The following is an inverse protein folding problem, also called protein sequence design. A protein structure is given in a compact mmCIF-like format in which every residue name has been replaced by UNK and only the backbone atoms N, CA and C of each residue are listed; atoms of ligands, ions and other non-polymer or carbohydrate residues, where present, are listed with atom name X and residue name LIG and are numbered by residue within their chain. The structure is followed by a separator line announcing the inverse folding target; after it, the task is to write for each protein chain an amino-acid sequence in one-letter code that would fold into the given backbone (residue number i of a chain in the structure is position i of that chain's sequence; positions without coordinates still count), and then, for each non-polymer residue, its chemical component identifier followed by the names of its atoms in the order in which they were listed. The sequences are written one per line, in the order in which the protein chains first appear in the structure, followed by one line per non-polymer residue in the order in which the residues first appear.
data_IF_596173782586
#
_entry.id   IF_596173782586
#
_cell.length_a   1.000
_cell.length_b   1.000
_cell.length_c   1.000
_cell.angle_alpha   90.00
_cell.angle_beta   90.00
_cell.angle_gamma   90.00
#
_symmetry.space_group_name_H-M   'P 1'
#
loop_
_entity.id
_entity.type
_entity.pdbx_description
1 polymer ?
#
# COMPACT_ATOMS: atom_id res chain seq x y z
N UNK A 1 -24.19 -0.76 5.19
CA UNK A 1 -23.43 0.70 4.33
C UNK A 1 -22.20 0.33 4.62
N UNK A 2 -21.20 0.52 3.36
CA UNK A 2 -20.01 0.19 3.67
C UNK A 2 -18.94 0.84 3.87
N UNK A 3 -19.50 1.48 5.49
CA UNK A 3 -18.65 2.05 6.66
C UNK A 3 -18.41 1.44 7.59
N UNK A 4 -17.28 1.63 8.38
CA UNK A 4 -16.51 0.94 9.92
C UNK A 4 -15.90 2.39 10.34
N UNK A 5 -16.99 3.38 10.77
CA UNK A 5 -16.78 4.21 11.83
C UNK A 5 -16.43 5.29 10.52
N UNK A 6 -15.64 6.46 10.59
CA UNK A 6 -15.54 7.16 9.43
C UNK A 6 -14.67 6.30 8.18
N UNK A 7 -14.48 5.43 8.25
CA UNK A 7 -13.74 4.68 7.02
C UNK A 7 -14.33 4.09 6.07
N UNK A 8 -14.42 4.05 4.58
CA UNK A 8 -15.09 3.71 3.59
C UNK A 8 -14.19 2.21 3.43
N UNK A 9 -15.47 1.38 3.03
CA UNK A 9 -14.04 0.45 2.07
C UNK A 9 -15.49 -0.33 1.35
N UNK A 10 -15.24 -1.21 0.43
CA UNK A 10 -15.91 -2.02 -0.31
C UNK A 10 -15.83 -3.24 0.14
N UNK A 11 -16.72 -4.26 -0.36
CA UNK A 11 -16.48 -5.77 0.07
C UNK A 11 -16.90 -6.71 -1.18
N UNK A 12 -15.83 -7.85 -1.52
CA UNK A 12 -16.61 -8.44 -2.40
C UNK A 12 -15.95 -10.08 -2.87
N UNK A 13 -16.77 -10.93 -3.05
CA UNK A 13 -16.76 -11.87 -2.83
C UNK A 13 -17.06 -12.58 -1.81
N UNK A 14 -16.86 -14.25 -1.38
CA UNK A 14 -16.57 -14.55 -0.04
C UNK A 14 -15.49 -15.91 0.11
N UNK A 15 -15.02 -15.91 1.16
CA UNK A 15 -14.01 -17.25 1.08
C UNK A 15 -13.00 -16.99 2.16
N UNK A 16 -12.07 -17.95 2.17
CA UNK A 16 -10.97 -17.39 3.33
C UNK A 16 -9.56 -18.23 2.41
N UNK A 17 -8.05 -17.13 3.08
CA UNK A 17 -8.41 -16.27 3.57
C UNK A 17 -8.89 -15.28 3.28
N UNK A 18 -9.41 -14.42 4.63
CA UNK A 18 -10.02 -13.00 4.00
C UNK A 18 -8.64 -12.05 2.74
N UNK A 19 -8.42 -11.21 1.95
CA UNK A 19 -7.52 -10.41 1.25
C UNK A 19 -7.92 -8.87 2.02
N UNK A 20 -7.09 -8.20 2.40
CA UNK A 20 -7.34 -6.72 3.35
C UNK A 20 -6.66 -5.87 2.10
N UNK A 21 -7.11 -5.00 1.39
CA UNK A 21 -6.13 -3.98 0.66
C UNK A 21 -6.39 -2.66 1.10
N UNK A 22 -4.79 -1.78 0.85
CA UNK A 22 -4.94 -0.85 1.34
C UNK A 22 -3.80 0.29 0.28
N UNK A 23 -4.71 1.26 0.19
CA UNK A 23 -3.86 1.96 -0.79
C UNK A 23 -2.46 3.23 -0.34
N UNK A 24 -2.14 3.36 -1.76
CA UNK A 24 -0.80 4.16 -1.48
C UNK A 24 -1.35 5.83 -1.34
N UNK A 25 -0.41 6.52 -0.82
CA UNK A 25 -0.56 7.93 -1.05
C UNK A 25 -1.38 8.66 -2.20
N UNK A 26 -2.76 9.68 -2.28
CA UNK A 26 -3.11 10.20 -2.82
C UNK A 26 -3.74 8.91 -3.93
N UNK A 27 -4.44 8.17 -3.00
CA UNK A 27 -4.68 6.90 -4.31
C UNK A 27 -6.24 6.83 -3.30
N UNK A 28 -6.98 5.45 -3.73
CA UNK A 28 -8.13 5.30 -3.16
C UNK A 28 -8.56 3.42 -3.34
N UNK A 29 -9.43 3.26 -2.73
CA UNK A 29 -9.35 1.42 -2.81
C UNK A 29 -9.72 1.40 -4.59
N UNK A 30 -10.11 2.02 -5.22
CA UNK A 30 -10.29 1.84 -6.61
C UNK A 30 -9.25 1.54 -7.39
N UNK A 31 -8.14 1.86 -7.11
CA UNK A 31 -6.81 0.96 -7.34
C UNK A 31 -6.47 -0.18 -7.64
N UNK A 32 -7.25 -1.30 -6.65
CA UNK A 32 -7.29 -2.42 -7.01
C UNK A 32 -8.21 -3.18 -7.10
N UNK A 33 -8.73 -2.80 -8.89
CA UNK A 33 -9.57 -3.25 -9.15
C UNK A 33 -9.60 -4.30 -9.98
N UNK A 34 -8.00 -4.53 -10.93
CA UNK A 34 -7.34 -5.52 -10.93
C UNK A 34 -7.14 -6.64 -10.51
N UNK A 35 -6.77 -6.75 -9.00
CA UNK A 35 -7.14 -7.77 -7.96
C UNK A 35 -8.37 -7.81 -7.63
N UNK A 36 -9.14 -6.98 -7.58
CA UNK A 36 -10.51 -7.41 -7.28
C UNK A 36 -11.41 -8.45 -7.71
N UNK A 37 -11.12 -7.73 -9.24
CA UNK A 37 -11.65 -8.78 -10.00
C UNK A 37 -11.06 -10.02 -10.27
N UNK A 38 -9.86 -10.78 -10.28
CA UNK A 38 -9.30 -11.68 -9.92
C UNK A 38 -8.92 -12.36 -8.92
N UNK A 39 -9.63 -11.82 -7.67
CA UNK A 39 -9.81 -12.87 -6.08
C UNK A 39 -10.80 -12.91 -6.15
N UNK A 40 -11.83 -12.05 -6.77
CA UNK A 40 -13.10 -11.97 -5.44
C UNK A 40 -14.21 -13.79 -5.79
N UNK A 41 -13.77 -14.31 -7.29
CA UNK A 41 -14.49 -15.28 -6.96
C UNK A 41 -13.96 -16.90 -6.34
N UNK A 42 -13.29 -16.52 -5.53
CA UNK A 42 -12.24 -17.41 -4.33
C UNK A 42 -12.01 -16.88 -3.01
N UNK A 43 -11.82 -15.80 -3.04
CA UNK A 43 -11.85 -15.03 -1.70
C UNK A 43 -12.56 -14.07 -1.04
N UNK A 44 -13.17 -13.57 0.60
CA UNK A 44 -13.49 -12.38 0.24
C UNK A 44 -12.53 -11.48 0.45
N UNK A 45 -12.82 -10.32 -0.05
CA UNK A 45 -11.94 -9.02 -0.31
C UNK A 45 -12.32 -7.75 0.08
N UNK A 46 -11.67 -7.17 1.15
CA UNK A 46 -11.99 -6.11 1.78
C UNK A 46 -11.02 -5.03 1.22
N UNK A 47 -11.28 -3.50 0.46
CA UNK A 47 -10.65 -2.78 0.28
C UNK A 47 -10.89 -1.34 1.01
N UNK A 48 -10.21 -0.88 1.31
CA UNK A 48 -10.67 0.51 2.33
C UNK A 48 -9.77 1.65 1.92
N UNK A 49 -10.79 2.87 2.13
CA UNK A 49 -10.03 4.53 2.00
C UNK A 49 -9.72 4.88 2.70
N UNK A 50 -8.30 4.96 3.16
CA UNK A 50 -7.46 5.21 4.08
C UNK A 50 -8.25 7.22 4.50
N UNK A 51 -8.20 7.12 6.09
CA UNK A 51 -8.98 8.64 6.32
C UNK A 51 -8.32 9.84 5.20
N UNK A 52 -9.35 10.81 4.58
CA UNK A 52 -9.49 11.82 3.74
C UNK A 52 -9.09 11.30 2.59
N UNK A 53 -8.97 10.08 1.71
CA UNK A 53 -8.82 10.15 0.83
C UNK A 53 -10.16 8.75 0.84
N UNK A 54 -10.58 8.64 -1.42
CA UNK A 54 -11.48 8.64 -1.66
C UNK A 54 -12.90 9.05 -0.90
N UNK A 55 -13.99 7.96 -0.51
CA UNK A 55 -15.03 8.53 0.13
C UNK A 55 -14.76 8.61 1.78
N UNK A 56 -13.63 8.12 2.53
CA UNK A 56 -13.28 8.36 3.79
C UNK A 56 -13.50 9.93 4.52
N UNK A 57 -13.87 9.80 5.55
CA UNK A 57 -13.38 10.97 6.22
C UNK A 57 -12.43 10.97 7.28
N UNK A 58 -11.93 12.37 7.31
CA UNK A 58 -11.08 12.63 8.43
C UNK A 58 -11.85 13.10 10.06
N UNK A 59 -11.12 12.09 10.48
CA UNK A 59 -12.08 12.00 12.13
C UNK A 59 -11.64 13.39 12.90
N UNK A 60 -13.05 14.02 12.77
CA UNK A 60 -12.44 15.87 13.95
C UNK A 60 -11.52 15.55 15.07
N UNK A 61 -11.38 14.46 15.58
CA UNK A 61 -10.70 13.63 16.84
C UNK A 61 -9.80 12.83 17.07
N UNK A 62 -8.75 12.62 17.43
CA UNK A 62 -7.97 11.31 17.48
C UNK A 62 -6.51 11.62 16.56
N UNK A 63 -6.03 10.89 17.06
CA UNK A 63 -4.45 10.69 16.10
C UNK A 63 -4.18 11.37 14.60
N UNK A 64 -3.21 11.57 14.71
CA UNK A 64 -2.51 12.52 12.84
C UNK A 64 -1.18 11.18 12.59
N UNK A 65 -0.95 11.26 11.35
CA UNK A 65 -0.27 10.60 10.71
C UNK A 65 -0.52 9.24 10.83
N UNK A 66 1.03 8.37 10.89
CA UNK A 66 0.93 7.20 10.48
C UNK A 66 -0.26 6.25 12.11
N UNK A 67 0.04 6.82 13.02
CA UNK A 67 -0.94 5.99 14.14
C UNK A 67 -2.00 6.36 14.28
N UNK A 68 -2.87 7.04 13.43
CA UNK A 68 -3.98 7.77 12.14
C UNK A 68 -4.72 6.81 11.70
N UNK A 69 -3.52 6.31 10.68
CA UNK A 69 -4.26 5.56 9.99
C UNK A 69 -3.84 4.35 10.05
N UNK A 70 -3.33 3.92 10.95
CA UNK A 70 -3.00 2.39 11.70
C UNK A 70 -4.19 2.08 12.64
N UNK A 71 -4.90 3.15 13.40
CA UNK A 71 -5.91 3.17 14.33
C UNK A 71 -7.13 2.86 13.33
N UNK A 72 -7.30 3.45 12.33
CA UNK A 72 -8.26 3.30 11.29
C UNK A 72 -8.36 1.79 10.98
N UNK A 73 -7.38 1.29 10.15
CA UNK A 73 -7.45 -0.25 9.53
C UNK A 73 -7.61 -1.17 10.68
N UNK A 74 -6.93 -0.70 12.15
CA UNK A 74 -7.48 -1.47 13.69
C UNK A 74 -8.85 -1.48 13.62
N UNK A 75 -9.76 -0.51 13.78
CA UNK A 75 -11.31 -0.63 13.80
C UNK A 75 -11.63 -1.19 13.15
N UNK A 76 -11.14 -0.70 11.34
CA UNK A 76 -12.28 -1.94 10.26
C UNK A 76 -12.25 -3.23 10.53
N UNK A 77 -11.04 -3.88 10.68
CA UNK A 77 -10.61 -5.19 11.16
C UNK A 77 -11.32 -5.63 12.41
N UNK A 78 -11.73 -4.50 13.36
CA UNK A 78 -12.48 -5.43 14.44
C UNK A 78 -13.83 -4.93 14.84
N UNK A 79 -14.26 -4.23 14.28
CA UNK A 79 -15.70 -4.07 13.50
C UNK A 79 -16.39 -4.78 12.93
N UNK A 80 -15.92 -5.22 12.18
CA UNK A 80 -15.71 -6.03 11.03
C UNK A 80 -15.78 -7.41 11.58
N UNK A 81 -15.16 -7.55 12.24
CA UNK A 81 -14.65 -9.24 13.16
C UNK A 81 -13.59 -10.11 12.24
N UNK A 82 -12.80 -9.14 11.61
CA UNK A 82 -11.95 -9.99 10.55
C UNK A 82 -11.03 -10.63 10.89
N UNK A 83 -11.01 -12.25 10.91
CA UNK A 83 -9.61 -13.12 10.86
C UNK A 83 -9.19 -13.91 9.80
N UNK A 84 -8.40 -14.34 10.01
CA UNK A 84 -7.54 -15.61 9.15
C UNK A 84 -6.92 -14.40 7.65
N UNK A 85 -6.81 -12.79 8.08
CA UNK A 85 -6.39 -11.92 7.34
C UNK A 85 -5.01 -11.81 6.80
N UNK A 86 -5.12 -11.93 5.37
CA UNK A 86 -3.72 -11.42 4.31
C UNK A 86 -3.94 -10.12 4.37
N UNK A 87 -3.41 -9.32 4.87
CA UNK A 87 -2.96 -7.44 4.67
C UNK A 87 -2.25 -7.33 3.56
N UNK A 88 -3.05 -6.62 2.08
CA UNK A 88 -1.53 -6.24 1.31
C UNK A 88 -1.43 -4.39 0.78
N UNK A 89 -0.73 -4.56 1.37
CA UNK A 89 -0.60 -2.62 1.66
C UNK A 89 0.33 -2.12 0.24
N UNK A 90 -0.04 -0.71 -0.15
CA UNK A 90 0.73 -0.20 -1.05
C UNK A 90 1.47 0.70 -0.54
N UNK A 91 2.87 1.52 -0.82
CA UNK A 91 3.71 2.44 -0.32
C UNK A 91 3.22 2.86 1.21
N UNK A 92 2.01 3.86 1.31
CA UNK A 92 1.75 4.07 2.14
C UNK A 92 0.67 3.63 3.19
N UNK A 93 0.36 2.85 2.46
CA UNK A 93 -0.68 1.27 3.02
C UNK A 93 0.33 0.82 3.42
N UNK A 94 1.25 0.02 2.75
CA UNK A 94 2.10 -0.99 3.54
C UNK A 94 2.91 -0.51 4.62
N UNK A 95 3.59 0.74 4.72
CA UNK A 95 4.09 1.66 6.04
C UNK A 95 3.12 1.60 7.41
N UNK A 96 1.79 2.11 7.01
CA UNK A 96 0.23 1.75 7.57
C UNK A 96 0.04 0.18 8.15
N UNK A 97 0.08 -0.79 7.92
CA UNK A 97 0.10 -2.17 7.96
C UNK A 97 1.41 -2.29 8.99
N UNK A 98 2.84 -1.88 8.32
CA UNK A 98 3.68 -1.89 9.88
C UNK A 98 3.68 -1.33 11.10
N UNK A 99 2.95 -0.04 10.96
CA UNK A 99 2.35 0.91 11.96
C UNK A 99 1.47 0.18 13.26
N UNK A 100 0.34 -0.76 12.32
CA UNK A 100 -0.57 -1.39 12.83
C UNK A 100 -0.02 -2.46 12.96
N UNK A 101 0.64 -3.15 13.43
CA UNK A 101 1.24 -4.55 13.57
C UNK A 101 0.84 -5.38 14.48
N UNK A 102 1.17 -4.41 15.71
CA UNK A 102 1.33 -4.81 17.07
C UNK A 102 -0.72 -4.82 17.72
N UNK A 103 -1.01 -4.64 17.16
CA UNK A 103 -2.69 -4.53 17.32
C UNK A 103 -3.74 -5.76 16.23
N UNK A 104 -3.06 -6.13 15.42
CA UNK A 104 -3.20 -6.66 14.43
C UNK A 104 -2.67 -8.07 14.11
N UNK A 105 -1.55 -8.19 14.85
CA UNK A 105 -0.91 -9.68 14.74
C UNK A 105 -1.32 -10.90 15.10
N UNK A 106 -2.91 -10.74 16.03
CA UNK A 106 -3.85 -11.67 15.92
C UNK A 106 -4.79 -11.84 14.93
N UNK A 107 -4.62 -11.15 14.34
CA UNK A 107 -5.98 -11.27 13.24
C UNK A 107 -5.14 -11.73 11.76
N UNK A 108 -3.95 -10.81 11.65
CA UNK A 108 -2.92 -11.43 10.14
C UNK A 108 -2.41 -12.80 10.62
N UNK A 109 -2.72 -13.49 9.41
CA UNK A 109 -2.23 -14.74 8.85
C UNK A 109 -0.51 -14.70 8.13
N UNK A 110 -0.70 -13.77 7.46
CA UNK A 110 0.37 -13.21 6.71
C UNK A 110 0.10 -11.72 6.26
N UNK A 111 1.14 -11.18 5.20
CA UNK A 111 1.51 -9.78 5.04
C UNK A 111 2.07 -9.49 3.54
N UNK A 112 1.01 -8.72 2.86
CA UNK A 112 2.23 -8.47 1.65
C UNK A 112 2.16 -7.04 1.39
N UNK A 113 3.59 -6.61 1.45
CA UNK A 113 3.88 -5.04 1.20
C UNK A 113 4.90 -4.40 0.17
N UNK A 114 3.75 -4.07 -0.42
CA UNK A 114 4.07 -3.32 -2.35
C UNK A 114 5.23 -2.31 -2.24
N UNK A 115 5.73 -1.79 -3.00
CA UNK A 115 6.50 -0.88 -2.67
C UNK A 115 6.96 -0.35 -1.40
N UNK A 116 7.59 -1.50 -0.63
CA UNK A 116 7.38 -0.99 0.72
C UNK A 116 8.82 0.01 1.03
N UNK A 117 8.88 0.53 2.23
CA UNK A 117 9.97 0.97 3.00
C UNK A 117 10.06 1.43 4.31
N UNK A 118 10.49 1.14 5.07
CA UNK A 118 10.51 1.32 6.52
C UNK A 118 10.92 2.81 6.97
N UNK A 119 11.09 3.66 5.88
CA UNK A 119 11.27 4.94 6.35
C UNK A 119 11.46 5.34 4.85
N UNK A 120 10.38 6.25 4.44
CA UNK A 120 10.27 7.33 3.12
C UNK A 120 11.91 8.29 2.47
N UNK A 121 11.63 8.92 3.30
CA UNK A 121 13.06 9.89 3.50
C UNK A 121 14.60 9.29 3.96
N UNK A 122 15.69 9.33 3.26
CA UNK A 122 17.06 9.03 3.78
C UNK A 122 17.60 9.90 5.19
N UNK A 123 18.06 9.10 5.53
CA UNK A 123 18.59 9.63 6.84
C UNK A 123 20.00 9.03 7.26
N UNK A 124 21.06 9.33 8.05
CA UNK A 124 22.50 9.07 7.90
C UNK A 124 22.54 7.40 8.79
N UNK A 125 21.34 6.86 9.32
CA UNK A 125 21.24 5.40 10.06
C UNK A 125 20.01 4.69 8.60
N UNK A 126 20.10 5.43 8.18
CA UNK A 126 18.96 4.92 6.51
C UNK A 126 19.00 5.42 6.05
N UNK A 127 20.06 5.19 4.40
CA UNK A 127 20.37 5.98 3.50
C UNK A 127 19.86 4.99 2.00
N UNK A 128 18.73 4.04 2.52
CA UNK A 128 17.88 3.68 1.21
C UNK A 128 16.66 4.32 1.18
N UNK A 129 16.32 5.32 2.40
CA UNK A 129 15.25 6.43 1.62
C UNK A 129 15.52 7.33 0.32
N UNK A 130 14.53 7.77 -0.34
CA UNK A 130 14.19 9.02 -0.64
C UNK A 130 15.25 10.28 -0.49
N UNK A 131 16.13 10.65 -0.95
CA UNK A 131 16.76 11.97 -0.54
C UNK A 131 16.21 13.21 0.01
N UNK A 132 16.09 13.77 1.23
CA UNK A 132 15.55 14.35 1.48
C UNK A 132 15.11 16.00 1.31
N UNK A 133 15.69 16.06 0.15
CA UNK A 133 15.79 17.30 -0.87
C UNK A 133 14.19 16.95 -2.04
N UNK A 134 14.57 15.85 -2.39
CA UNK A 134 13.37 15.38 -3.07
C UNK A 134 12.16 15.21 -2.44
N UNK A 135 11.91 14.70 -1.57
CA UNK A 135 10.73 14.81 -0.15
C UNK A 135 10.39 16.05 -0.16
N UNK A 136 11.39 16.81 0.42
CA UNK A 136 10.89 18.33 0.60
C UNK A 136 10.29 19.43 -0.90
N UNK A 137 10.91 18.70 -1.89
CA UNK A 137 10.46 19.72 -3.24
C UNK A 137 9.15 18.75 -3.90
N UNK A 138 8.56 17.50 -3.17
CA UNK A 138 7.46 17.09 -3.32
C UNK A 138 6.66 17.64 -2.52
N UNK A 139 6.81 17.82 -1.47
CA UNK A 139 5.61 18.81 -0.28
C UNK A 139 5.48 20.28 -0.96
N UNK A 140 6.38 20.46 -1.11
CA UNK A 140 6.45 22.25 -2.14
C UNK A 140 5.31 22.42 -3.25
N UNK A 141 5.80 20.97 -3.80
CA UNK A 141 4.45 21.30 -5.02
C UNK A 141 3.44 20.71 -4.97
N UNK A 142 3.01 19.79 -3.58
CA UNK A 142 1.60 19.65 -3.15
C UNK A 142 1.10 20.84 -2.46
N UNK A 143 1.78 21.67 -1.79
CA UNK A 143 1.32 23.17 -1.18
C UNK A 143 1.30 24.15 -2.08
N UNK A 144 1.72 24.00 -3.84
CA UNK A 144 1.61 24.83 -4.65
C UNK A 144 0.40 24.37 -5.98
N UNK A 145 0.43 23.28 -5.90
CA UNK A 145 -0.81 22.56 -7.08
C UNK A 145 -0.82 21.03 -6.40
N UNK A 146 -1.65 20.96 -5.80
CA UNK A 146 -2.25 19.34 -5.47
C UNK A 146 -2.34 18.54 -7.04
N UNK A 147 -2.77 19.46 -7.97
CA UNK A 147 -3.38 18.38 -9.24
C UNK A 147 -1.68 18.47 -10.38
N UNK A 148 -1.17 19.45 -10.30
CA UNK A 148 0.35 19.37 -11.16
C UNK A 148 0.93 18.20 -10.18
N UNK A 149 1.35 18.12 -8.75
CA UNK A 149 2.02 17.09 -7.88
C UNK A 149 1.47 16.18 -8.52
N UNK A 150 -0.05 15.79 -8.11
CA UNK A 150 -0.44 14.12 -8.51
C UNK A 150 0.07 13.83 -10.03
N UNK A 151 -0.20 14.81 -11.04
CA UNK A 151 0.17 14.48 -12.56
C UNK A 151 1.60 14.34 -12.11
N UNK A 152 2.88 14.82 -12.07
CA UNK A 152 3.92 13.87 -11.83
C UNK A 152 4.17 12.74 -10.79
N UNK A 153 3.61 12.50 -9.94
CA UNK A 153 3.30 11.68 -8.86
C UNK A 153 2.85 10.43 -10.02
N UNK A 154 1.58 10.38 -10.06
CA UNK A 154 1.11 9.53 -11.27
C UNK A 154 2.23 8.66 -12.46
N UNK A 155 3.13 9.76 -13.60
CA UNK A 155 3.89 9.33 -14.05
C UNK A 155 5.60 8.77 -13.46
N UNK A 156 5.76 8.94 -12.36
CA UNK A 156 6.95 8.71 -11.19
C UNK A 156 6.39 7.17 -10.66
N UNK A 157 4.60 6.69 -10.74
CA UNK A 157 4.76 5.42 -10.50
C UNK A 157 5.11 4.38 -11.68
N UNK A 158 5.44 4.71 -12.49
CA UNK A 158 6.14 3.25 -13.99
C UNK A 158 7.16 4.67 -14.38
N UNK A 159 7.92 3.34 -14.78
CA UNK A 159 9.68 3.53 -15.96
C UNK A 159 9.53 3.75 -17.04
N UNK A 160 10.42 4.23 -18.10
CA UNK A 160 9.94 4.10 -19.63
C UNK A 160 10.04 2.74 -20.41
N UNK A 161 9.19 2.59 -21.37
CA UNK A 161 8.48 1.48 -21.72
C UNK A 161 7.90 0.32 -20.43
N UNK A 162 7.78 1.06 -19.76
CA UNK A 162 6.50 0.12 -19.02
C UNK A 162 5.62 -0.38 -19.17
N UNK A 163 5.14 0.93 -20.14
CA UNK A 163 2.86 0.80 -20.45
C UNK A 163 3.31 0.74 -22.15
N UNK A 164 4.20 0.30 -22.25
CA UNK A 164 4.18 0.31 -24.29
C UNK A 164 3.48 -0.86 -24.55
N UNK A 165 2.91 -1.80 -23.86
CA UNK A 165 1.67 -2.41 -24.21
C UNK A 165 0.59 -1.61 -23.89
N UNK A 166 -0.50 -1.61 -25.34
CA UNK A 166 -1.43 -0.57 -25.32
C UNK A 166 -2.52 -1.20 -24.84
N UNK A 167 -2.80 -2.56 -23.98
CA UNK A 167 -3.75 -2.78 -23.21
C UNK A 167 -3.37 -2.87 -21.97
N UNK A 168 -2.12 -3.24 -21.22
CA UNK A 168 -1.62 -2.57 -19.66
C UNK A 168 -2.03 -1.07 -20.17
N UNK A 169 -1.27 -0.32 -20.84
CA UNK A 169 -1.78 1.34 -20.72
C UNK A 169 -3.08 1.36 -20.49
N UNK A 170 -4.15 1.07 -21.34
CA UNK A 170 -5.62 1.42 -21.29
C UNK A 170 -5.82 0.64 -19.93
N UNK A 171 -5.33 -0.61 -19.51
CA UNK A 171 -5.93 -1.25 -17.97
C UNK A 171 -5.77 -0.24 -17.05
N UNK A 172 -4.40 0.51 -16.97
CA UNK A 172 -3.82 1.07 -15.93
C UNK A 172 -4.52 2.72 -15.98
N UNK A 173 -4.68 3.28 -17.25
CA UNK A 173 -5.69 4.05 -17.87
C UNK A 173 -6.84 4.43 -16.22
N UNK A 174 -7.73 3.33 -16.50
CA UNK A 174 -8.91 2.89 -16.28
C UNK A 174 -8.59 2.73 -14.92
N UNK A 175 -8.04 2.64 -14.50
CA UNK A 175 -8.52 1.96 -12.96
C UNK A 175 -7.50 3.52 -12.23
N UNK A 176 -6.54 4.16 -12.53
CA UNK A 176 -6.21 5.42 -12.39
C UNK A 176 -7.31 6.43 -12.45
N UNK A 177 -8.09 6.24 -13.54
CA UNK A 177 -9.05 7.33 -13.65
C UNK A 177 -10.42 6.91 -12.57
N UNK A 178 -10.37 5.88 -11.84
CA UNK A 178 -11.42 5.49 -11.15
C UNK A 178 -10.82 6.33 -9.93
N UNK A 179 -9.58 6.61 -9.80
CA UNK A 179 -9.39 7.27 -8.55
C UNK A 179 -10.01 8.45 -7.79
N UNK A 180 -10.21 8.32 -6.84
CA UNK A 180 -10.96 9.76 -6.13
C UNK A 180 -9.71 10.67 -5.88
N UNK A 181 -9.17 12.12 -6.12
CA UNK A 181 -8.17 12.04 -5.22
C UNK A 181 -8.49 12.99 -4.00
N UNK A 182 -7.56 12.96 -3.10
CA UNK A 182 -7.61 13.27 -1.36
C UNK A 182 -8.06 14.85 -1.76
N UNK A 183 -8.48 15.43 -0.75
CA UNK A 183 -9.02 16.67 -0.42
C UNK A 183 -7.04 17.29 -0.08
N UNK A 184 -6.66 18.34 -0.44
CA UNK A 184 -5.43 19.13 -0.20
C UNK A 184 -4.70 18.58 0.82
N UNK A 185 -5.33 19.10 2.35
CA UNK A 185 -5.19 18.99 3.40
C UNK A 185 -4.57 17.51 3.70
N UNK A 186 -5.54 16.63 3.24
CA UNK A 186 -5.31 15.01 3.58
C UNK A 186 -4.06 14.46 2.99
N UNK A 187 -3.82 14.93 1.38
CA UNK A 187 -2.92 14.88 0.75
C UNK A 187 -1.58 15.51 1.28
N UNK A 188 -1.29 16.16 1.81
CA UNK A 188 0.00 17.01 2.51
C UNK A 188 -0.08 16.39 4.21
N UNK A 189 -0.68 16.13 4.50
CA UNK A 189 -0.40 15.65 5.90
C UNK A 189 -0.41 14.11 5.92
N UNK A 190 -0.75 13.15 4.73
CA UNK A 190 -0.21 11.91 4.30
C UNK A 190 0.65 12.07 4.29
N UNK A 191 1.54 12.67 3.22
CA UNK A 191 3.40 13.25 2.72
C UNK A 191 3.90 14.10 3.30
N UNK A 192 3.76 14.69 4.80
CA UNK A 192 3.90 15.06 6.02
C UNK A 192 4.47 13.65 6.84
N UNK A 193 3.15 12.99 7.10
CA UNK A 193 3.37 11.20 7.76
C UNK A 193 4.27 10.72 7.35
N UNK A 194 4.71 10.60 5.81
CA UNK A 194 5.38 10.25 5.29
C UNK A 194 7.19 10.21 5.38
N UNK A 195 7.17 11.83 5.21
CA UNK A 195 8.62 11.88 5.79
C UNK A 195 9.26 12.05 7.13
N UNK A 196 7.74 11.78 8.44
CA UNK A 196 8.81 12.13 9.50
C UNK A 196 8.77 10.59 10.01
N UNK A 197 8.17 9.54 9.56
CA UNK A 197 7.95 8.32 9.97
C UNK A 197 8.68 7.57 10.11
N UNK A 198 8.92 6.63 10.69
CA UNK A 198 10.48 5.78 11.16
C UNK A 198 9.90 4.23 11.60
N UNK A 199 9.82 3.18 10.53
CA UNK A 199 8.97 1.84 10.89
C UNK A 199 10.11 0.26 11.15
N UNK A 200 11.62 0.86 11.36
CA UNK A 200 12.22 -0.15 11.84
C UNK A 200 11.94 -1.26 12.60
N UNK A 201 11.88 -0.11 13.59
CA UNK A 201 11.48 -1.69 14.70
C UNK A 201 10.35 -2.07 14.68
N UNK A 202 9.11 -1.59 14.23
CA UNK A 202 8.04 -2.27 13.82
C UNK A 202 8.09 -3.49 13.00
N UNK A 203 8.74 -2.76 11.64
CA UNK A 203 9.24 -4.19 11.07
C UNK A 203 9.36 -4.98 11.36
N UNK A 204 11.10 -4.82 12.32
CA UNK A 204 11.31 -6.43 12.80
C UNK A 204 10.30 -6.99 13.95
N UNK A 205 9.52 -6.36 14.27
CA UNK A 205 8.69 -7.24 15.32
C UNK A 205 7.58 -7.91 14.72
N UNK A 206 7.28 -7.32 13.54
CA UNK A 206 6.50 -8.67 12.25
C UNK A 206 6.85 -10.43 12.08
N UNK A 207 6.07 -10.68 12.61
CA UNK A 207 6.08 -12.50 13.23
C UNK A 207 5.62 -13.57 11.95
N UNK A 208 4.39 -13.14 11.37
CA UNK A 208 3.89 -13.72 10.05
C UNK A 208 4.53 -13.48 8.44
N UNK A 209 4.62 -14.81 8.04
CA UNK A 209 4.83 -14.64 7.05
C UNK A 209 4.81 -13.12 6.03
N UNK A 210 5.71 -12.78 5.28
CA UNK A 210 5.56 -11.48 4.80
C UNK A 210 6.42 -11.76 3.10
N UNK A 211 5.90 -11.51 2.24
CA UNK A 211 5.97 -11.33 0.89
C UNK A 211 6.47 -9.55 0.38
N UNK A 212 7.11 -9.52 -0.11
CA UNK A 212 7.55 -7.69 -0.43
C UNK A 212 7.65 -8.25 -1.94
N UNK A 213 6.74 -7.25 -2.28
CA UNK A 213 6.67 -6.97 -4.09
C UNK A 213 7.48 -5.38 -4.58
N UNK A 214 8.14 -5.42 -5.45
CA UNK A 214 8.89 -4.13 -5.43
C UNK A 214 9.42 -4.32 -7.05
N UNK A 215 8.85 -2.97 -7.90
CA UNK A 215 9.60 -3.18 -8.99
C UNK A 215 11.17 -2.46 -8.74
N UNK A 216 11.87 -3.44 -9.74
CA UNK A 216 13.23 -3.09 -9.61
C UNK A 216 13.90 -1.20 -10.17
N UNK A 217 13.05 -0.72 -10.61
CA UNK A 217 13.30 0.06 -11.17
C UNK A 217 12.75 1.21 -10.13
N UNK A 218 12.11 0.78 -9.13
CA UNK A 218 10.89 2.10 -8.37
C UNK A 218 11.89 3.38 -7.77
N UNK A 219 10.95 4.43 -8.29
CA UNK A 219 11.93 5.75 -8.12
C UNK A 219 11.11 6.73 -6.97
N UNK A 220 10.25 6.21 -6.62
CA UNK A 220 9.31 6.11 -4.91
C UNK A 220 9.65 6.04 -4.28
N UNK A 221 10.04 4.62 -3.86
CA UNK A 221 10.41 4.18 -2.76
C UNK A 221 11.62 2.46 -3.30
N UNK A 222 12.69 3.21 -2.81
CA UNK A 222 13.74 2.78 -3.47
C UNK A 222 13.96 1.20 -2.66
N UNK A 223 13.90 0.21 -4.08
CA UNK A 223 14.38 -1.23 -3.95
C UNK A 223 14.88 -1.75 -3.04
N UNK A 224 16.37 -0.65 -2.76
CA UNK A 224 17.07 -0.94 -1.98
C UNK A 224 16.21 -0.82 -0.14
N UNK A 225 15.57 -0.38 0.17
CA UNK A 225 14.68 -0.20 0.76
C UNK A 225 13.65 -1.38 1.17
N UNK A 226 13.49 -2.23 0.34
CA UNK A 226 12.62 -3.15 0.22
C UNK A 226 13.88 -4.30 0.39
N UNK A 227 14.93 -4.43 0.08
CA UNK A 227 15.91 -4.69 0.66
C UNK A 227 16.51 -5.20 1.91
N UNK A 228 16.65 -4.23 2.60
CA UNK A 228 16.43 -3.92 3.96
C UNK A 228 15.93 -4.20 4.84
N UNK A 229 14.64 -4.38 4.26
CA UNK A 229 13.12 -5.10 5.35
C UNK A 229 13.78 -6.76 4.69
N UNK A 230 13.60 -7.21 3.72
CA UNK A 230 13.86 -8.81 3.97
C UNK A 230 14.90 -9.19 4.77
N UNK A 231 15.79 -8.19 4.88
CA UNK A 231 17.52 -8.55 5.35
C UNK A 231 16.72 -8.75 7.16
N UNK A 232 15.87 -7.73 7.40
CA UNK A 232 15.76 -7.71 8.78
C UNK A 232 14.26 -8.22 9.37
N UNK A 233 13.34 -8.29 8.86
CA UNK A 233 12.03 -9.50 9.27
C UNK A 233 12.15 -10.76 9.10
N UNK A 234 11.45 -11.51 10.07
CA UNK A 234 11.98 -13.03 10.28
C UNK A 234 10.68 -13.05 8.94
N UNK A 235 10.55 -14.48 8.41
CA UNK A 235 10.09 -15.15 7.68
C UNK A 235 9.56 -14.06 6.33
N UNK A 236 10.10 -13.49 6.08
CA UNK A 236 10.11 -12.46 4.69
C UNK A 236 10.98 -12.92 3.83
N UNK A 237 10.05 -12.82 2.43
CA UNK A 237 10.58 -13.11 0.66
C UNK A 237 10.15 -11.87 0.16
N UNK A 238 11.15 -11.58 -0.71
CA UNK A 238 11.09 -10.72 -1.63
C UNK A 238 10.99 -10.77 -3.54
N UNK A 239 9.89 -10.63 -3.97
CA UNK A 239 9.88 -10.69 -5.56
C UNK A 239 10.49 -9.18 -5.82
N UNK A 240 10.89 -9.13 -7.05
CA UNK A 240 11.48 -7.98 -7.99
C UNK A 240 11.06 -8.38 -9.08
N UNK A 241 10.82 -7.10 -9.70
CA UNK A 241 9.99 -7.36 -11.12
C UNK A 241 10.30 -6.18 -12.19
N UNK A 242 10.94 -6.93 -12.86
CA UNK A 242 12.50 -6.26 -13.66
C UNK A 242 11.72 -5.24 -14.74
N UNK A 243 12.54 -4.05 -14.59
CA UNK A 243 12.04 -3.12 -15.38
C UNK A 243 10.62 -2.30 -15.52
N UNK A 244 10.27 -2.53 -13.74
CA UNK A 244 8.93 -2.09 -12.70
C UNK A 244 8.97 -1.13 -12.02
N UNK A 245 8.27 -0.01 -12.17
CA UNK A 245 8.10 1.10 -11.28
C UNK A 245 7.32 0.82 -9.88
N UNK A 246 6.75 1.67 -9.42
CA UNK A 246 6.39 1.45 -7.83
C UNK A 246 5.31 1.14 -8.16
N UNK A 247 4.71 0.80 -8.70
CA UNK A 247 3.26 0.37 -8.85
C UNK A 247 3.29 -1.28 -10.16
N UNK A 248 3.23 -2.12 -9.53
CA UNK A 248 3.64 -3.33 -10.24
C UNK A 248 2.44 -4.50 -10.39
N UNK A 249 1.41 -4.06 -9.42
CA UNK A 249 -0.18 -4.67 -9.21
C UNK A 249 -1.07 -3.97 -10.43
N UNK A 250 -0.30 -2.94 -10.95
CA UNK A 250 -1.22 -2.48 -12.20
C UNK A 250 -0.34 -2.71 -13.28
N UNK A 251 0.59 -2.52 -13.61
CA UNK A 251 0.98 -2.60 -14.68
C UNK A 251 1.75 -4.18 -14.85
N UNK A 252 1.91 -4.89 -14.09
CA UNK A 252 2.35 -6.08 -14.26
C UNK A 252 1.29 -7.10 -13.48
N UNK A 253 -0.59 -6.84 -13.49
CA UNK A 253 -1.49 -7.50 -12.39
C UNK A 253 -1.18 -9.21 -12.68
N UNK A 254 -1.42 -9.63 -13.84
CA UNK A 254 -1.22 -10.73 -14.00
C UNK A 254 -0.05 -11.75 -13.15
N UNK A 255 1.17 -11.33 -13.62
CA UNK A 255 2.33 -11.77 -12.64
C UNK A 255 1.88 -12.02 -11.38
N UNK A 256 1.46 -10.18 -11.06
CA UNK A 256 1.64 -9.98 -9.12
C UNK A 256 0.41 -10.53 -8.70
N UNK A 257 -0.68 -10.90 -9.34
CA UNK A 257 -2.02 -11.61 -8.88
C UNK A 257 -1.21 -13.36 -8.60
N UNK A 258 -0.87 -13.64 -9.34
CA UNK A 258 -0.12 -15.30 -9.75
C UNK A 258 0.75 -15.15 -8.30
N UNK A 259 1.85 -14.00 -7.72
CA UNK A 259 2.62 -14.47 -6.93
C UNK A 259 1.57 -14.25 -5.22
N UNK A 260 0.48 -13.24 -5.65
CA UNK A 260 -0.08 -13.06 -4.52
C UNK A 260 -0.83 -14.52 -4.45
N UNK A 261 -1.15 -15.54 -5.36
CA UNK A 261 -2.11 -16.21 -4.92
C UNK A 261 -1.41 -17.26 -4.09
N UNK A 262 0.40 -17.78 -5.07
CA UNK A 262 0.92 -18.31 -4.10
C UNK A 262 1.48 -18.43 -3.14
N UNK A 263 2.06 -16.55 -2.79
CA UNK A 263 1.72 -17.06 -1.09
C UNK A 263 0.72 -16.99 -0.38
N UNK A 264 -0.86 -16.67 -1.01
CA UNK A 264 -1.88 -17.20 -0.23
C UNK A 264 -2.04 -18.78 0.16
N UNK A 265 -1.76 -19.37 -0.95
CA UNK A 265 -1.86 -20.87 -0.88
C UNK A 265 -0.72 -21.31 -0.06
N UNK A 266 0.81 -21.23 -0.10
CA UNK A 266 1.70 -21.60 1.19
C UNK A 266 0.61 -21.07 2.67
N UNK A 267 0.29 -20.31 2.88
CA UNK A 267 -0.10 -20.03 4.32
C UNK A 267 -0.82 -21.22 4.61
N UNK A 268 -1.72 -21.67 3.37
CA UNK A 268 -2.80 -22.86 4.17
C UNK A 268 -2.43 -23.96 3.79
N UNK A 269 -1.26 -24.83 3.36
CA UNK A 269 -0.67 -25.89 2.77
C UNK A 269 -0.82 -26.35 1.99
N UNK A 270 -1.53 -25.55 0.74
CA UNK A 270 -2.45 -26.20 -0.37
C UNK A 270 -2.26 -26.36 -1.81
N UNK A 271 -0.30 -26.51 -1.26
CA UNK A 271 0.11 -27.01 -2.89
C UNK A 271 0.87 -28.16 -2.01
#
# INVERSE_FOLDING_TARGET
MPFAGPIWYEEHGEGQPILLFVHGWCMSSAVWGLQRDFFAEQYRIIALDLRGHGQSVVPEKGTTGFGGYAADIVNVVEQLDLRDVVAVGWSLGAQTLLKAWPDLQGRLVGLVLVGATPRFSAAPHFPYGLPPKEAEGMRLKVRRSLERALEGFHRNLFVEHELDDPVVAQQVAEQLGRVVAPQPAAALAGLEALMEEELMEEAQQVTCPTLLLHGDQDRVCLPAASAWLEQRMHNCRRTLYAGCGHAPFLSRARQFNHDLLHFVGDLHGTY
#
